data_IF_003380640731
#
_entry.id   IF_003380640731
#
_cell.length_a   1.000
_cell.length_b   1.000
_cell.length_c   1.000
_cell.angle_alpha   90.00
_cell.angle_beta   90.00
_cell.angle_gamma   90.00
#
_symmetry.space_group_name_H-M   'P 1'
#
loop_
_entity.id
_entity.type
_entity.pdbx_description
1 polymer ?
#
# COMPACT_ATOMS: atom_id res chain seq x y z
N UNK A 1 13.10 -7.90 18.12
CA UNK A 1 12.75 -6.72 17.99
C UNK A 1 12.47 -6.92 16.51
N UNK A 2 11.59 -6.71 15.95
CA UNK A 2 11.34 -6.60 14.01
C UNK A 2 11.86 -5.71 13.90
N UNK A 3 13.34 -5.59 13.11
CA UNK A 3 14.01 -4.46 12.55
C UNK A 3 12.89 -4.09 11.48
N UNK A 4 11.55 -3.55 11.93
CA UNK A 4 10.69 -2.36 10.91
C UNK A 4 10.82 -0.84 11.34
N UNK A 5 10.22 -0.07 10.36
CA UNK A 5 10.26 1.69 10.98
C UNK A 5 8.76 1.36 10.96
N UNK A 6 8.32 2.42 12.21
CA UNK A 6 7.14 3.22 12.16
C UNK A 6 7.07 4.05 11.07
N UNK A 7 6.20 4.56 10.23
CA UNK A 7 6.20 5.66 9.37
C UNK A 7 4.97 6.53 10.07
N UNK A 8 5.06 7.89 10.53
CA UNK A 8 4.86 8.24 11.58
C UNK A 8 3.37 8.99 10.02
N UNK A 9 2.05 9.02 10.50
CA UNK A 9 1.12 9.53 10.00
C UNK A 9 0.78 10.95 9.02
N UNK A 10 1.88 12.23 9.63
CA UNK A 10 2.29 13.38 8.99
C UNK A 10 3.10 13.32 8.21
N UNK A 11 3.96 12.45 7.61
CA UNK A 11 5.06 12.16 7.20
C UNK A 11 4.43 11.69 5.27
N UNK A 12 3.24 11.48 5.34
CA UNK A 12 2.79 11.68 3.93
C UNK A 12 2.81 12.71 3.39
N UNK A 13 3.05 12.61 1.65
CA UNK A 13 2.98 13.96 1.03
C UNK A 13 1.18 14.33 0.57
N UNK A 14 0.79 15.00 1.08
CA UNK A 14 -0.72 15.03 1.18
C UNK A 14 -0.85 15.54 -0.56
N UNK A 15 -0.10 16.22 -1.49
CA UNK A 15 -0.35 16.40 -3.07
C UNK A 15 -0.41 15.25 -3.47
N UNK A 16 0.56 14.32 -2.99
CA UNK A 16 0.32 12.90 -3.35
C UNK A 16 -0.53 12.19 -3.49
N UNK A 17 -1.06 11.78 -2.02
CA UNK A 17 -2.46 11.49 -1.90
C UNK A 17 -3.86 12.28 -2.25
N UNK A 18 -3.44 13.63 -2.89
CA UNK A 18 -4.84 13.69 -3.53
C UNK A 18 -4.67 14.04 -4.81
N UNK A 19 -3.58 13.36 -5.90
CA UNK A 19 -3.58 13.00 -7.02
C UNK A 19 -3.81 12.03 -6.84
N UNK A 20 -3.33 10.80 -6.02
CA UNK A 20 -3.70 9.46 -6.52
C UNK A 20 -5.25 9.26 -6.17
N UNK A 21 -6.06 10.22 -5.11
CA UNK A 21 -7.40 9.97 -4.89
C UNK A 21 -8.02 10.68 -6.29
N UNK A 22 -7.58 11.65 -6.82
CA UNK A 22 -7.94 12.06 -8.51
C UNK A 22 -8.06 11.23 -9.99
N UNK A 23 -6.71 10.57 -9.25
CA UNK A 23 -6.63 9.44 -10.40
C UNK A 23 -7.58 8.34 -10.33
N UNK A 24 -7.53 7.69 -9.16
CA UNK A 24 -8.06 6.23 -9.14
C UNK A 24 -9.78 6.86 -8.47
N UNK A 25 -9.99 7.93 -8.43
CA UNK A 25 -11.94 8.27 -7.97
C UNK A 25 -12.91 7.51 -8.67
N UNK A 26 -12.54 6.59 -9.78
CA UNK A 26 -13.47 5.84 -9.84
C UNK A 26 -13.89 4.39 -9.40
N UNK A 27 -12.12 4.03 -9.31
CA UNK A 27 -12.33 2.87 -9.01
C UNK A 27 -12.06 2.86 -7.06
N UNK A 28 -11.88 3.55 -6.71
CA UNK A 28 -12.20 3.37 -5.27
C UNK A 28 -13.05 3.40 -4.48
N UNK A 29 -13.23 2.76 -3.46
CA UNK A 29 -14.46 3.11 -2.61
C UNK A 29 -13.78 3.84 -1.55
N UNK A 30 -13.88 5.19 -1.82
CA UNK A 30 -13.22 5.97 -1.23
C UNK A 30 -14.04 6.01 0.20
N UNK A 31 -15.24 6.03 0.42
CA UNK A 31 -16.41 5.79 1.19
C UNK A 31 -16.44 4.58 2.18
N UNK A 32 -15.67 3.57 1.59
CA UNK A 32 -16.12 2.33 1.99
C UNK A 32 -14.61 1.82 2.97
N UNK A 33 -13.35 2.05 2.24
CA UNK A 33 -11.88 1.86 2.56
C UNK A 33 -11.24 2.71 2.70
N UNK A 34 -11.24 3.87 3.24
CA UNK A 34 -10.23 4.93 3.42
C UNK A 34 -8.93 4.86 3.96
N UNK A 35 -8.88 3.81 4.48
CA UNK A 35 -7.59 3.29 5.67
C UNK A 35 -6.74 2.37 4.35
N UNK A 36 -7.66 2.01 3.63
CA UNK A 36 -6.82 1.01 2.61
C UNK A 36 -6.05 1.60 1.76
N UNK A 37 -7.14 2.52 0.91
CA UNK A 37 -6.63 3.89 0.04
C UNK A 37 -4.93 4.61 0.73
N UNK A 38 -5.53 5.28 1.91
CA UNK A 38 -4.22 5.64 2.54
C UNK A 38 -2.60 4.93 2.66
N UNK A 39 -2.90 3.78 3.07
CA UNK A 39 -1.69 2.59 3.04
C UNK A 39 -1.08 2.96 1.72
N UNK A 40 -2.30 2.06 0.58
CA UNK A 40 -1.62 1.92 -0.60
C UNK A 40 -0.47 3.03 -1.27
N UNK A 41 -1.34 4.26 -0.88
CA UNK A 41 -0.87 5.66 -1.38
C UNK A 41 0.38 5.10 -0.95
N UNK A 42 0.70 5.65 0.81
CA UNK A 42 1.89 5.64 0.95
C UNK A 42 2.65 4.29 0.62
N UNK A 43 2.51 3.53 0.28
CA UNK A 43 3.60 2.43 -0.10
C UNK A 43 3.99 2.67 -1.75
N UNK A 44 2.93 3.16 -2.11
CA UNK A 44 3.31 3.75 -3.66
C UNK A 44 4.17 4.81 -4.30
N UNK A 45 3.74 5.69 -2.94
CA UNK A 45 5.23 6.85 -2.47
C UNK A 45 6.62 6.68 -2.19
N UNK A 46 6.50 5.88 -1.48
CA UNK A 46 7.66 5.08 -0.87
C UNK A 46 8.32 3.85 -1.38
N UNK A 47 7.69 3.43 -2.54
CA UNK A 47 8.34 1.95 -3.50
C UNK A 47 8.27 1.23 -2.28
N UNK A 48 7.57 0.82 -1.04
CA UNK A 48 7.55 -0.73 -0.52
C UNK A 48 6.41 -1.32 -0.89
N UNK A 49 7.07 -2.65 -1.00
CA UNK A 49 5.76 -3.54 -1.06
C UNK A 49 5.18 -3.99 -0.18
N UNK A 50 4.18 -4.32 -0.43
CA UNK A 50 2.46 -4.48 0.52
C UNK A 50 2.64 -6.00 0.90
N UNK A 51 2.32 -5.97 2.19
CA UNK A 51 2.08 -7.67 2.59
C UNK A 51 0.97 -7.19 2.98
N UNK A 52 -0.58 -8.21 2.29
CA UNK A 52 -1.97 -7.76 3.13
C UNK A 52 -2.36 -9.25 1.88
N UNK A 53 -3.34 -9.75 2.93
CA UNK A 53 -4.61 -10.95 2.47
C UNK A 53 -5.49 -9.99 1.17
N UNK A 54 -5.79 -8.96 1.62
CA UNK A 54 -6.66 -8.04 0.70
C UNK A 54 -6.27 -7.39 -0.39
N UNK A 55 -5.55 -8.43 -1.22
CA UNK A 55 -5.10 -7.78 -2.94
C UNK A 55 -5.33 -7.07 -3.54
N UNK A 56 -7.01 -7.43 -3.27
CA UNK A 56 -8.38 -6.87 -4.73
C UNK A 56 -8.28 -5.33 -4.25
N UNK A 57 -8.00 -5.33 -2.78
CA UNK A 57 -8.50 -3.67 -2.13
C UNK A 57 -7.40 -2.49 -3.05
N UNK A 58 -6.66 -3.20 -3.36
CA UNK A 58 -4.50 -2.43 -3.93
C UNK A 58 -4.26 -2.91 -5.18
N UNK A 59 -5.34 -3.15 -5.98
CA UNK A 59 -5.36 -3.43 -7.56
C UNK A 59 -5.14 -2.56 -8.31
N UNK A 60 -5.68 -1.25 -7.80
CA UNK A 60 -5.19 0.30 -8.25
C UNK A 60 -3.75 0.67 -8.17
N UNK A 61 -2.70 -0.33 -7.27
CA UNK A 61 -1.36 0.49 -7.30
C UNK A 61 -0.58 -0.62 -8.50
N UNK A 62 0.63 0.29 -8.98
CA UNK A 62 1.09 0.13 -10.32
C UNK A 62 2.46 -0.16 -9.76
N UNK A 63 3.25 0.67 -8.94
CA UNK A 63 4.60 0.42 -8.96
C UNK A 63 5.14 -0.17 -7.97
N UNK A 64 4.51 -1.05 -6.82
CA UNK A 64 4.66 -1.73 -6.07
C UNK A 64 4.54 -3.44 -6.54
N UNK A 65 5.01 -3.81 -5.65
CA UNK A 65 4.56 -5.77 -5.37
C UNK A 65 3.67 -5.76 -4.57
N UNK A 66 2.18 -6.23 -4.28
CA UNK A 66 1.27 -7.04 -3.59
C UNK A 66 1.56 -8.10 -3.17
N UNK A 67 1.94 -8.68 -2.23
CA UNK A 67 2.09 -10.35 -1.65
C UNK A 67 0.99 -10.68 -0.53
N UNK A 68 0.49 -12.36 -0.43
CA UNK A 68 0.31 -12.35 0.65
C UNK A 68 1.47 -12.31 2.03
N UNK A 69 1.21 -12.76 3.14
CA UNK A 69 2.46 -13.32 4.34
C UNK A 69 2.76 -14.28 3.74
N UNK A 70 2.33 -15.55 3.02
CA UNK A 70 2.58 -16.79 2.84
C UNK A 70 3.63 -16.57 1.83
N UNK A 71 3.61 -16.13 0.43
CA UNK A 71 4.30 -15.31 -0.57
C UNK A 71 5.34 -14.56 -0.36
N UNK A 72 5.70 -13.95 1.07
CA UNK A 72 6.37 -13.00 1.29
C UNK A 72 7.32 -14.34 1.94
N UNK A 73 6.97 -14.88 2.83
CA UNK A 73 7.56 -15.60 3.30
C UNK A 73 8.52 -16.49 2.76
N UNK A 74 7.48 -17.57 1.68
CA UNK A 74 8.14 -18.23 0.84
C UNK A 74 9.21 -17.89 -0.10
N UNK A 75 9.50 -16.28 -0.34
CA UNK A 75 10.37 -15.77 -0.92
C UNK A 75 11.76 -15.94 -0.28
N UNK A 76 11.66 -15.91 1.12
CA UNK A 76 12.72 -15.72 2.03
C UNK A 76 13.37 -17.27 2.41
N UNK A 77 12.75 -17.92 2.30
CA UNK A 77 12.84 -19.44 2.83
C UNK A 77 13.76 -19.86 1.44
N UNK A 78 13.28 -19.31 0.36
CA UNK A 78 14.08 -20.04 -1.15
C UNK A 78 15.43 -19.60 -1.68
N UNK A 79 15.64 -18.08 -0.60
CA UNK A 79 16.72 -17.91 -1.18
C UNK A 79 17.65 -17.97 -0.18
#
# INVERSE_FOLDING_TARGET
KFNGIFLEWDSVILSEVLKNALNNKETLPFRHHFRDFMIGTQCENTGFDLVSYNKNHFSWLKRILIQTPEEFILKRIQK
#
